data_IF_829791826117
#
_entry.id   IF_829791826117
#
_cell.length_a   1.000
_cell.length_b   1.000
_cell.length_c   1.000
_cell.angle_alpha   90.00
_cell.angle_beta   90.00
_cell.angle_gamma   90.00
#
_symmetry.space_group_name_H-M   'P 1'
#
loop_
_entity.id
_entity.type
_entity.pdbx_description
1 polymer ?
#
# COMPACT_ATOMS: atom_id res chain seq x y z
N UNK A 1 -20.98 0.06 -12.38
CA UNK A 1 -19.79 -0.14 -13.58
C UNK A 1 -19.76 -1.38 -13.00
N UNK A 2 -19.87 -2.24 -12.14
CA UNK A 2 -19.43 -3.73 -11.75
C UNK A 2 -19.82 -4.31 -12.93
N UNK A 3 -21.82 -4.16 -12.73
CA UNK A 3 -22.50 -5.00 -13.70
C UNK A 3 -22.18 -5.02 -15.21
N UNK A 4 -21.17 -3.94 -15.55
CA UNK A 4 -21.08 -3.55 -16.98
C UNK A 4 -20.05 -4.15 -17.14
N UNK A 5 -18.77 -4.25 -16.19
CA UNK A 5 -17.49 -5.26 -16.40
C UNK A 5 -17.68 -6.69 -16.50
N UNK A 6 -18.81 -7.07 -15.65
CA UNK A 6 -18.90 -8.27 -15.82
C UNK A 6 -19.67 -8.81 -17.35
N UNK A 7 -20.80 -8.42 -17.43
CA UNK A 7 -21.41 -8.39 -18.84
C UNK A 7 -19.93 -7.69 -20.05
N UNK A 8 -19.05 -7.80 -19.57
CA UNK A 8 -18.01 -7.50 -20.81
C UNK A 8 -18.01 -6.62 -21.46
N UNK A 9 -18.73 -4.93 -20.99
CA UNK A 9 -18.53 -3.53 -21.53
C UNK A 9 -17.00 -3.31 -21.59
N UNK A 10 -16.54 -3.01 -22.60
CA UNK A 10 -15.36 -2.48 -23.16
C UNK A 10 -15.15 -1.02 -22.45
N UNK A 11 -15.85 -0.24 -22.34
CA UNK A 11 -15.42 1.12 -21.56
C UNK A 11 -15.31 0.83 -20.44
N UNK A 12 -16.21 -0.32 -19.67
CA UNK A 12 -15.90 -0.62 -17.99
C UNK A 12 -14.92 -1.07 -17.91
N UNK A 13 -13.88 -1.82 -18.75
CA UNK A 13 -12.62 -2.78 -18.60
C UNK A 13 -11.72 -1.53 -19.25
N UNK A 14 -12.17 -0.65 -20.37
CA UNK A 14 -10.96 0.61 -20.15
C UNK A 14 -10.61 1.46 -18.93
N UNK A 15 -11.67 1.74 -18.19
CA UNK A 15 -12.00 2.55 -16.83
C UNK A 15 -11.11 1.85 -15.64
N UNK A 16 -11.65 0.39 -15.97
CA UNK A 16 -10.92 -0.29 -14.15
C UNK A 16 -8.95 -0.45 -15.23
N UNK A 17 -9.01 -0.44 -16.37
CA UNK A 17 -7.55 -0.11 -16.59
C UNK A 17 -6.53 0.79 -16.02
N UNK A 18 -7.51 2.11 -16.81
CA UNK A 18 -6.81 3.21 -16.31
C UNK A 18 -6.75 3.66 -15.02
N UNK A 19 -7.51 3.35 -13.85
CA UNK A 19 -7.53 3.00 -12.47
C UNK A 19 -6.46 2.35 -12.09
N UNK A 20 -6.55 0.98 -12.71
CA UNK A 20 -5.01 0.09 -12.35
C UNK A 20 -3.89 0.86 -12.69
N UNK A 21 -3.54 1.04 -13.65
CA UNK A 21 -2.40 1.92 -14.13
C UNK A 21 -2.32 3.05 -12.80
N UNK A 22 -3.09 3.77 -12.31
CA UNK A 22 -2.85 4.69 -11.14
C UNK A 22 -2.95 4.05 -9.82
N UNK A 23 -3.46 2.47 -9.48
CA UNK A 23 -3.66 1.92 -8.32
C UNK A 23 -2.22 0.89 -8.38
N UNK A 24 -1.53 1.17 -9.66
CA UNK A 24 -0.28 0.29 -9.52
C UNK A 24 -0.59 -1.59 -9.61
N UNK A 25 -1.44 -2.00 -10.50
CA UNK A 25 -1.92 -3.31 -10.74
C UNK A 25 -0.74 -3.92 -10.65
N UNK A 26 -0.36 -5.44 -11.05
CA UNK A 26 1.11 -6.09 -11.36
C UNK A 26 1.04 -5.97 -12.90
N UNK A 27 2.41 -5.65 -12.94
CA UNK A 27 2.74 -5.31 -14.44
C UNK A 27 2.80 -3.95 -14.43
N UNK A 28 1.73 -3.01 -14.27
CA UNK A 28 1.88 -1.77 -14.31
C UNK A 28 2.51 -0.68 -13.04
N UNK A 29 2.75 -1.23 -12.26
CA UNK A 29 3.27 -0.39 -10.97
C UNK A 29 4.96 0.11 -11.56
N UNK A 30 5.56 -0.38 -12.65
CA UNK A 30 6.95 0.38 -12.47
C UNK A 30 7.07 1.69 -12.63
N UNK A 31 6.06 2.87 -13.19
CA UNK A 31 5.75 3.88 -12.54
C UNK A 31 5.86 4.63 -11.35
N UNK A 32 5.74 3.94 -10.52
CA UNK A 32 5.18 4.09 -9.09
C UNK A 32 6.77 4.17 -8.46
N UNK A 33 7.37 3.16 -8.37
CA UNK A 33 8.78 3.22 -7.59
C UNK A 33 10.26 3.54 -8.14
N UNK A 34 10.14 4.41 -9.63
CA UNK A 34 10.61 4.88 -10.15
C UNK A 34 10.37 6.28 -9.93
N UNK A 35 8.92 6.94 -10.55
CA UNK A 35 8.57 8.47 -10.38
C UNK A 35 8.85 8.76 -8.58
N UNK A 36 8.10 7.86 -7.58
CA UNK A 36 8.42 7.79 -6.07
C UNK A 36 9.85 8.03 -5.89
N UNK A 37 11.04 7.28 -6.33
CA UNK A 37 12.52 7.12 -5.72
C UNK A 37 13.09 8.40 -6.49
N UNK A 38 12.88 9.38 -7.48
CA UNK A 38 13.50 10.03 -8.25
C UNK A 38 13.16 11.68 -8.11
N UNK A 39 11.96 11.70 -7.07
CA UNK A 39 10.84 12.66 -6.45
C UNK A 39 11.92 13.68 -6.03
N UNK A 40 11.63 14.77 -5.71
CA UNK A 40 12.28 15.78 -4.50
C UNK A 40 12.14 14.98 -2.93
N UNK A 41 12.53 15.55 -2.14
CA UNK A 41 12.79 15.17 -0.52
C UNK A 41 11.38 14.95 -0.02
N UNK A 42 10.59 15.88 -0.72
CA UNK A 42 9.25 16.47 -0.36
C UNK A 42 8.09 15.95 -1.26
N UNK A 43 8.47 15.73 -2.31
CA UNK A 43 7.79 15.37 -3.22
C UNK A 43 6.99 13.95 -3.55
N UNK A 44 7.23 12.71 -2.63
CA UNK A 44 6.77 11.62 -2.30
C UNK A 44 5.37 11.54 -1.26
N UNK A 45 5.84 12.42 -0.33
CA UNK A 45 4.73 12.80 0.60
C UNK A 45 3.42 13.21 -0.08
N UNK A 46 3.42 14.06 -0.77
CA UNK A 46 2.15 13.98 -1.56
C UNK A 46 1.59 13.19 -2.73
N UNK A 47 2.53 12.61 -3.36
CA UNK A 47 2.58 11.66 -4.36
C UNK A 47 1.75 10.30 -3.30
N UNK A 48 2.40 10.29 -2.14
CA UNK A 48 1.80 8.71 -1.57
C UNK A 48 0.21 9.83 -0.77
N UNK A 49 -0.14 10.86 -0.61
CA UNK A 49 -1.19 11.19 0.17
C UNK A 49 -2.30 10.67 -0.95
N UNK A 50 -2.54 11.49 -2.03
CA UNK A 50 -3.34 11.70 -3.09
C UNK A 50 -2.97 10.92 -4.29
N UNK A 51 -1.78 10.68 -5.13
CA UNK A 51 -2.09 9.66 -6.16
C UNK A 51 -2.74 8.07 -6.16
N UNK A 52 -2.17 7.67 -5.43
CA UNK A 52 -2.88 5.84 -5.81
C UNK A 52 -4.60 5.84 -4.56
N UNK A 53 -4.29 6.90 -3.93
CA UNK A 53 -5.52 6.81 -2.47
C UNK A 53 -7.03 7.75 -3.48
N UNK A 54 -6.36 8.33 -4.39
CA UNK A 54 -7.65 8.63 -5.47
C UNK A 54 -8.13 7.41 -6.41
N UNK A 55 -6.81 6.52 -7.08
CA UNK A 55 -7.60 5.53 -7.59
C UNK A 55 -8.40 4.46 -6.49
N UNK A 56 -7.90 4.07 -5.31
CA UNK A 56 -8.81 3.56 -4.42
C UNK A 56 -9.96 4.08 -3.83
N UNK A 57 -10.26 5.19 -3.90
CA UNK A 57 -11.48 5.98 -3.69
C UNK A 57 -12.23 5.43 -5.18
N UNK A 58 -11.49 5.65 -6.69
CA UNK A 58 -12.77 5.54 -7.79
C UNK A 58 -12.73 3.86 -7.71
N UNK A 59 -12.03 3.08 -7.15
CA UNK A 59 -12.77 1.91 -7.09
C UNK A 59 -13.57 1.34 -5.98
N UNK A 60 -13.89 1.86 -5.30
CA UNK A 60 -14.77 1.66 -4.32
C UNK A 60 -15.90 2.04 -4.56
N UNK A 61 -15.41 3.22 -5.11
CA UNK A 61 -17.02 3.99 -5.99
C UNK A 61 -17.69 3.32 -7.50
N UNK A 62 -17.06 2.46 -8.11
CA UNK A 62 -16.90 2.21 -9.72
C UNK A 62 -17.17 0.63 -9.98
N UNK A 63 -16.80 0.36 -8.92
CA UNK A 63 -16.29 -1.41 -8.86
C UNK A 63 -15.97 -2.49 -7.62
N UNK A 64 -17.19 -2.07 -6.54
CA UNK A 64 -17.52 -2.41 -5.22
C UNK A 64 -18.23 -4.00 -5.42
N UNK A 65 -17.19 -4.47 -5.01
CA UNK A 65 -17.86 -6.26 -5.74
C UNK A 65 -17.16 -6.92 -6.41
N UNK A 66 -16.51 -6.37 -7.23
CA UNK A 66 -15.80 -7.09 -8.72
C UNK A 66 -14.87 -8.14 -8.54
N UNK A 67 -15.28 -9.37 -8.64
CA UNK A 67 -14.25 -10.50 -8.13
C UNK A 67 -13.38 -10.70 -8.90
N UNK A 68 -12.75 -9.66 -10.21
CA UNK A 68 -11.34 -9.61 -10.64
C UNK A 68 -10.82 -9.20 -9.63
N UNK A 69 -10.78 -8.23 -9.06
CA UNK A 69 -10.11 -7.46 -7.83
C UNK A 69 -9.64 -8.15 -6.79
N UNK A 70 -10.07 -9.36 -6.40
CA UNK A 70 -9.78 -10.05 -5.27
C UNK A 70 -8.24 -10.68 -5.76
N UNK A 71 -8.27 -11.85 -6.71
CA UNK A 71 -6.79 -11.73 -7.04
C UNK A 71 -6.10 -11.31 -7.69
N UNK A 72 -6.11 -10.70 -8.48
CA UNK A 72 -4.94 -8.82 -8.74
C UNK A 72 -4.57 -8.17 -7.02
N UNK A 73 -5.82 -7.61 -6.20
CA UNK A 73 -5.26 -7.44 -4.97
C UNK A 73 -4.39 -8.79 -4.19
N UNK A 74 -4.63 -9.63 -4.03
CA UNK A 74 -3.88 -11.08 -3.54
C UNK A 74 -2.54 -10.71 -4.36
N UNK A 75 -2.06 -10.89 -5.70
CA UNK A 75 -0.59 -10.73 -6.19
C UNK A 75 -0.27 -9.39 -5.69
N UNK A 76 -0.90 -8.33 -5.84
CA UNK A 76 -0.70 -6.89 -5.45
C UNK A 76 0.29 -6.94 -3.87
N UNK A 77 -0.38 -7.77 -3.11
CA UNK A 77 0.02 -7.79 -1.66
C UNK A 77 1.13 -8.77 -1.17
N UNK A 78 1.79 -9.72 -2.47
CA UNK A 78 2.88 -10.74 -1.94
C UNK A 78 3.96 -10.11 -3.07
N UNK A 79 3.90 -10.10 -4.09
CA UNK A 79 4.77 -9.82 -5.09
C UNK A 79 5.69 -8.79 -4.89
N UNK A 80 5.14 -7.49 -4.62
CA UNK A 80 6.15 -6.51 -4.13
C UNK A 80 7.15 -6.78 -2.74
N UNK A 81 6.74 -8.05 -1.83
CA UNK A 81 7.90 -8.00 -0.73
C UNK A 81 8.92 -8.29 -0.93
N UNK A 82 8.72 -9.63 -2.51
CA UNK A 82 10.33 -10.25 -2.61
C UNK A 82 10.99 -8.97 -2.92
N UNK A 83 10.59 -7.72 -3.75
CA UNK A 83 11.44 -7.00 -4.17
C UNK A 83 11.75 -6.45 -3.38
N UNK A 84 11.32 -5.47 -2.30
CA UNK A 84 11.68 -5.28 -1.35
C UNK A 84 12.75 -5.24 -0.30
N UNK A 85 12.73 -6.75 -0.14
CA UNK A 85 13.65 -7.33 0.79
C UNK A 85 14.77 -7.58 -0.03
N UNK A 86 15.26 -7.62 -1.32
CA UNK A 86 16.41 -7.42 -2.06
C UNK A 86 16.23 -6.05 -2.26
N UNK A 87 16.05 -4.89 -2.31
CA UNK A 87 16.15 -3.65 -2.70
C UNK A 87 16.96 -2.88 -1.89
N UNK A 88 18.03 -2.27 -1.69
CA UNK A 88 18.58 -1.79 -1.11
C UNK A 88 18.69 -0.28 -1.10
N UNK A 89 17.98 0.46 -1.68
CA UNK A 89 17.56 1.50 -1.77
C UNK A 89 16.02 1.91 -0.81
N UNK A 90 15.85 2.92 0.27
CA UNK A 90 15.03 3.09 1.32
C UNK A 90 13.58 3.64 0.92
N UNK A 91 13.76 4.66 -0.45
CA UNK A 91 12.80 4.99 -0.96
C UNK A 91 12.28 4.21 -1.65
N UNK A 92 12.88 3.14 -2.61
CA UNK A 92 12.29 2.18 -3.44
C UNK A 92 11.34 1.17 -2.63
N UNK A 93 12.27 0.48 -1.52
CA UNK A 93 11.24 -0.35 -0.34
C UNK A 93 10.25 0.30 0.11
N UNK A 94 10.04 1.45 0.38
CA UNK A 94 8.65 2.32 0.44
C UNK A 94 7.85 2.22 -0.65
N UNK A 95 8.03 2.16 -1.97
CA UNK A 95 7.33 1.91 -3.17
C UNK A 95 6.79 0.69 -2.99
N UNK A 96 7.48 -0.77 -2.61
CA UNK A 96 7.48 -1.85 -2.71
C UNK A 96 6.33 -1.97 -1.32
N UNK A 97 6.50 -1.53 -0.55
CA UNK A 97 5.58 -1.50 0.77
C UNK A 97 4.23 -1.25 0.61
N UNK A 98 4.30 0.03 -0.47
CA UNK A 98 3.16 0.82 -0.81
C UNK A 98 2.35 0.08 -1.38
N UNK A 99 2.39 -0.96 -2.68
CA UNK A 99 2.21 -1.33 -3.14
C UNK A 99 1.36 -2.50 -2.45
N UNK A 100 1.98 -3.30 -2.02
CA UNK A 100 1.60 -4.09 -0.65
C UNK A 100 0.70 -4.04 0.24
N UNK A 101 0.53 -2.59 0.63
CA UNK A 101 -0.51 -2.13 1.34
C UNK A 101 -1.72 -1.85 0.76
N UNK A 102 -1.85 -1.73 -0.13
CA UNK A 102 -2.76 -1.14 -1.75
C UNK A 102 -3.59 -2.69 -1.67
N UNK A 103 -2.43 -3.61 -2.16
CA UNK A 103 -3.49 -4.99 -2.73
C UNK A 103 -4.12 -5.29 -1.41
N UNK A 104 -3.99 -5.29 -0.07
CA UNK A 104 -4.98 -5.24 0.94
C UNK A 104 -6.38 -4.46 0.63
N UNK A 105 -6.59 -2.84 0.02
CA UNK A 105 -7.50 -2.25 0.05
C UNK A 105 -8.42 -3.14 -1.35
N UNK A 106 -7.56 -3.12 -2.63
CA UNK A 106 -8.14 -3.88 -3.46
C UNK A 106 -8.81 -5.36 -3.31
N UNK A 107 -8.66 -6.17 -2.54
CA UNK A 107 -8.69 -7.44 -2.21
C UNK A 107 -10.45 -7.22 -1.49
N UNK A 108 -10.23 -6.04 -0.55
CA UNK A 108 -11.47 -5.53 0.41
C UNK A 108 -12.30 -4.89 -0.30
N UNK A 109 -11.98 -4.27 -2.02
CA UNK A 109 -12.80 -3.58 -2.71
C UNK A 109 -13.97 -4.78 -3.35
N UNK A 110 -12.87 -5.65 -3.91
CA UNK A 110 -13.06 -7.01 -4.66
C UNK A 110 -14.19 -7.82 -3.88
N UNK A 111 -14.27 -7.85 -2.64
CA UNK A 111 -15.01 -8.71 -1.87
C UNK A 111 -16.13 -7.87 -1.84
N UNK A 112 -16.65 -6.71 -1.64
CA UNK A 112 -17.83 -6.23 -1.55
C UNK A 112 -18.53 -6.00 -0.63
N UNK A 113 -18.30 -6.47 0.42
CA UNK A 113 -19.15 -6.30 1.72
C UNK A 113 -19.06 -5.39 2.55
N UNK A 114 -20.12 -5.05 3.65
CA UNK A 114 -19.83 -3.73 3.98
C UNK A 114 -18.72 -3.27 4.92
N UNK A 115 -18.28 -4.49 5.68
CA UNK A 115 -17.09 -4.70 6.57
C UNK A 115 -15.87 -4.49 5.88
N UNK A 116 -15.87 -5.13 4.42
CA UNK A 116 -14.57 -5.11 3.47
C UNK A 116 -14.39 -3.66 2.66
N UNK A 117 -15.83 -2.76 2.84
CA UNK A 117 -15.91 -1.80 2.16
C UNK A 117 -15.60 -0.54 3.33
N UNK A 118 -15.72 -0.32 4.43
CA UNK A 118 -15.18 0.45 5.20
C UNK A 118 -13.82 0.07 6.19
N UNK A 119 -13.68 -1.41 6.10
CA UNK A 119 -12.28 -1.79 5.82
C UNK A 119 -11.10 -1.29 5.10
N UNK A 120 -11.55 -1.40 3.92
CA UNK A 120 -10.72 -1.00 2.80
C UNK A 120 -10.32 1.49 2.79
N UNK A 121 -11.49 2.04 3.21
CA UNK A 121 -11.35 2.79 3.29
C UNK A 121 -10.34 3.71 4.81
N UNK A 122 -10.96 3.02 6.12
CA UNK A 122 -10.05 2.89 6.92
C UNK A 122 -8.54 2.52 6.95
N UNK A 123 -8.47 1.41 5.92
CA UNK A 123 -6.66 1.35 5.54
C UNK A 123 -6.14 2.77 4.90
N UNK A 124 -7.02 2.82 4.34
CA UNK A 124 -6.70 4.02 2.91
C UNK A 124 -6.43 5.69 3.99
N UNK A 125 -7.05 5.85 4.88
CA UNK A 125 -7.30 6.67 5.49
C UNK A 125 -6.18 6.55 6.45
N UNK A 126 -5.34 5.85 7.09
CA UNK A 126 -4.52 5.20 7.96
C UNK A 126 -3.12 5.19 7.43
N UNK A 127 -3.31 4.45 6.23
CA UNK A 127 -1.83 4.11 5.20
C UNK A 127 -1.75 5.69 5.02
N UNK A 128 -2.35 6.73 4.52
CA UNK A 128 -1.82 7.92 3.97
C UNK A 128 -0.89 8.72 5.28
N UNK A 129 -1.50 8.23 6.83
CA UNK A 129 -0.59 9.31 7.91
C UNK A 129 0.62 8.39 8.11
N UNK A 130 0.36 6.86 8.22
CA UNK A 130 2.08 6.72 8.44
C UNK A 130 3.22 5.90 7.34
N UNK A 131 2.46 6.26 6.28
CA UNK A 131 3.31 6.44 5.02
C UNK A 131 4.09 7.74 4.59
N UNK A 132 3.13 8.33 4.77
CA UNK A 132 3.53 10.18 4.66
C UNK A 132 4.51 10.00 5.70
N UNK A 133 4.85 9.94 6.91
CA UNK A 133 5.36 10.07 7.81
C UNK A 133 6.90 8.78 7.89
N UNK A 134 6.91 7.93 7.16
CA UNK A 134 7.76 6.80 6.86
C UNK A 134 8.60 7.84 5.21
N UNK A 135 8.05 8.30 4.11
CA UNK A 135 8.52 9.39 3.81
C UNK A 135 9.17 10.41 3.77
N UNK A 136 8.27 11.11 4.77
CA UNK A 136 9.17 12.19 5.54
C UNK A 136 10.46 12.00 6.24
N UNK A 137 10.11 11.04 7.12
CA UNK A 137 11.65 10.47 7.85
C UNK A 137 12.75 9.84 6.53
N UNK A 138 12.24 9.29 5.62
CA UNK A 138 13.42 9.28 4.56
C UNK A 138 13.92 10.43 3.93
N UNK A 139 12.82 11.55 3.52
CA UNK A 139 13.34 12.34 3.12
C UNK A 139 14.20 13.50 3.66
N UNK A 140 13.67 13.61 4.79
CA UNK A 140 14.38 13.86 6.01
C UNK A 140 16.54 13.76 6.22
N UNK A 141 16.42 12.16 6.16
CA UNK A 141 17.73 11.34 6.26
C UNK A 141 18.77 11.55 4.64
N UNK A 142 17.46 11.81 3.56
CA UNK A 142 18.08 12.16 2.27
C UNK A 142 18.22 13.59 2.05
N UNK A 143 18.13 14.52 2.42
CA UNK A 143 17.82 16.12 2.43
C UNK A 143 19.61 16.24 3.51
N UNK A 144 19.73 15.35 4.41
CA UNK A 144 20.82 15.98 5.78
C UNK A 144 22.09 14.97 5.39
N UNK A 145 22.20 13.61 4.77
CA UNK A 145 23.05 12.62 4.46
C UNK A 145 23.49 13.20 2.76
N UNK A 146 22.39 13.04 1.54
CA UNK A 146 22.47 13.38 0.46
C UNK A 146 22.54 11.50 0.03
N UNK A 147 22.04 10.86 0.54
CA UNK A 147 22.08 8.89 0.47
C UNK A 147 21.12 8.58 0.74
N UNK A 148 20.71 7.42 -0.34
CA UNK A 148 19.29 6.67 0.06
C UNK A 148 19.59 4.67 0.38
N UNK A 149 20.72 4.57 0.13
CA UNK A 149 21.12 3.53 -0.05
C UNK A 149 21.59 3.05 1.85
N UNK A 150 20.83 1.83 1.98
CA UNK A 150 20.60 1.38 3.41
C UNK A 150 22.05 0.97 3.93
N UNK A 151 23.29 0.58 2.85
CA UNK A 151 24.06 -0.17 3.20
C UNK A 151 25.12 1.00 3.24
N UNK A 152 24.86 2.00 3.14
CA UNK A 152 25.68 3.24 3.58
C UNK A 152 25.25 4.11 4.46
N UNK A 153 24.47 3.89 5.11
CA UNK A 153 23.72 4.63 6.30
C UNK A 153 23.92 3.83 7.61
N UNK A 154 24.32 4.52 8.80
CA UNK A 154 24.84 3.81 9.83
C UNK A 154 24.66 5.00 11.22
N UNK A 155 24.57 4.42 11.94
CA UNK A 155 24.46 5.52 13.30
C UNK A 155 23.43 6.36 13.71
N UNK A 156 21.90 6.76 12.66
CA UNK A 156 21.37 7.87 12.18
C UNK A 156 20.62 7.59 13.52
N UNK A 157 20.42 7.34 14.53
CA UNK A 157 19.82 7.54 15.75
C UNK A 157 20.75 8.53 16.92
N UNK A 158 21.47 8.95 16.93
CA UNK A 158 22.57 9.39 17.23
C UNK A 158 22.48 11.32 16.48
N UNK A 159 22.70 10.78 15.34
CA UNK A 159 22.68 11.87 14.64
C UNK A 159 21.03 13.04 14.36
N UNK A 160 20.04 12.11 14.17
CA UNK A 160 18.75 12.29 14.06
C UNK A 160 17.32 11.46 14.88
N UNK A 161 17.73 11.86 16.17
CA UNK A 161 17.15 11.27 17.36
C UNK A 161 15.17 11.51 16.72
N UNK A 162 15.15 12.30 16.30
CA UNK A 162 13.49 12.77 16.28
C UNK A 162 13.49 11.92 15.11
N UNK A 163 13.95 11.86 14.06
CA UNK A 163 13.54 11.05 12.76
C UNK A 163 13.22 10.07 13.16
N UNK A 164 14.36 9.14 13.65
CA UNK A 164 14.38 7.84 14.32
C UNK A 164 13.45 7.39 14.89
N UNK A 165 13.04 7.90 15.61
CA UNK A 165 11.62 7.89 16.48
C UNK A 165 10.41 7.92 15.96
N UNK A 166 10.11 9.24 14.77
CA UNK A 166 9.10 9.01 14.00
C UNK A 166 9.47 8.03 12.93
N UNK A 167 10.30 7.34 12.49
CA UNK A 167 10.23 6.42 11.52
C UNK A 167 10.20 5.31 11.99
N UNK A 168 10.46 4.54 13.27
CA UNK A 168 10.22 3.90 14.35
C UNK A 168 8.52 3.78 14.78
N UNK A 169 7.79 5.09 14.84
CA UNK A 169 6.28 5.28 15.01
C UNK A 169 5.80 4.65 13.69
N UNK A 170 5.96 4.93 12.64
CA UNK A 170 5.12 4.46 11.15
C UNK A 170 5.76 3.11 10.69
N UNK A 171 6.81 2.83 11.30
CA UNK A 171 7.32 1.01 11.28
C UNK A 171 6.46 0.40 11.95
N UNK A 172 6.29 0.80 13.40
CA UNK A 172 5.44 -0.28 14.11
C UNK A 172 3.63 -0.07 13.40
N UNK A 173 3.25 0.72 12.98
CA UNK A 173 1.78 1.46 12.40
C UNK A 173 1.70 0.55 11.09
N UNK A 174 2.45 0.47 10.53
CA UNK A 174 2.86 -0.54 8.93
C UNK A 174 2.17 -1.95 9.11
N UNK A 175 3.48 -2.39 10.00
CA UNK A 175 3.59 -3.43 10.69
C UNK A 175 1.96 -3.78 11.42
N UNK A 176 1.55 -3.07 11.61
CA UNK A 176 0.38 -3.33 12.67
C UNK A 176 0.20 -3.80 14.28
N UNK A 177 1.29 -3.50 14.64
CA UNK A 177 1.27 -2.86 16.00
C UNK A 177 0.42 -3.28 17.11
N UNK A 178 -0.33 -3.56 17.70
CA UNK A 178 -1.43 -3.29 18.63
C UNK A 178 -1.48 -1.34 18.98
N UNK A 179 -2.44 -1.36 19.56
CA UNK A 179 -2.34 0.60 19.43
C UNK A 179 -2.40 1.04 18.51
N UNK A 180 -1.50 0.81 17.54
CA UNK A 180 -1.48 1.37 16.15
C UNK A 180 -2.59 1.72 15.41
N UNK A 181 -3.41 3.03 14.58
CA UNK A 181 -3.95 2.78 13.50
C UNK A 181 -4.24 1.45 12.30
N UNK A 182 -2.92 1.48 12.47
CA UNK A 182 -2.63 0.31 11.22
C UNK A 182 -3.50 -1.38 11.39
N UNK A 183 -3.20 -1.87 12.83
CA UNK A 183 -3.72 -2.73 13.38
C UNK A 183 -5.42 -2.59 13.24
N UNK A 184 -6.12 -1.48 13.75
CA UNK A 184 -7.30 -1.37 13.31
C UNK A 184 -7.39 -1.72 11.89
N UNK A 185 -7.10 -0.92 11.11
CA UNK A 185 -7.59 -1.27 9.47
C UNK A 185 -7.45 -2.38 9.31
N UNK A 186 -6.16 -2.93 9.32
CA UNK A 186 -5.59 -4.43 8.97
C UNK A 186 -6.77 -5.83 9.01
N UNK A 187 -6.71 -5.12 10.42
CA UNK A 187 -7.63 -6.81 11.41
C UNK A 187 -9.69 -6.32 10.55
N UNK A 188 -9.80 -5.09 10.42
CA UNK A 188 -11.48 -4.96 9.86
C UNK A 188 -10.98 -5.78 8.30
N UNK A 189 -9.92 -5.19 7.81
CA UNK A 189 -9.86 -6.07 5.99
C UNK A 189 -10.04 -7.21 6.11
N UNK A 190 -8.91 -8.65 7.66
CA UNK A 190 -8.85 -9.64 7.61
C UNK A 190 -10.22 -10.77 7.77
N UNK A 191 -10.69 -9.71 8.78
CA UNK A 191 -11.96 -10.11 9.29
C UNK A 191 -13.12 -10.52 8.46
N UNK A 192 -12.96 -9.37 7.34
CA UNK A 192 -14.30 -9.70 6.45
C UNK A 192 -13.69 -10.10 5.32
N UNK A 193 -12.10 -10.69 4.83
CA UNK A 193 -11.79 -11.31 4.23
C UNK A 193 -12.27 -12.99 4.76
N UNK A 194 -12.18 -13.24 6.51
CA UNK A 194 -11.85 -14.60 6.42
C UNK A 194 -14.08 -15.13 6.67
N UNK A 195 -15.02 -13.94 6.96
CA UNK A 195 -16.06 -13.92 7.40
C UNK A 195 -16.60 -14.83 5.91
N UNK A 196 -16.39 -13.47 4.66
CA UNK A 196 -17.06 -13.96 3.73
C UNK A 196 -16.08 -15.29 2.61
N UNK A 197 -15.56 -16.04 3.43
CA UNK A 197 -14.79 -17.28 2.82
C UNK A 197 -13.75 -17.41 1.99
N UNK A 198 -13.36 -16.80 2.07
CA UNK A 198 -12.36 -16.35 1.13
C UNK A 198 -10.88 -16.96 2.07
N UNK A 199 -10.47 -18.28 2.46
CA UNK A 199 -9.99 -18.83 3.04
C UNK A 199 -8.29 -18.87 2.75
N UNK A 200 -8.22 -18.50 1.56
CA UNK A 200 -7.01 -19.05 0.51
C UNK A 200 -6.38 -17.35 0.42
N UNK A 201 -7.35 -16.43 0.14
CA UNK A 201 -6.92 -15.22 0.25
C UNK A 201 -6.69 -14.59 1.49
N UNK A 202 -7.21 -15.09 2.36
CA UNK A 202 -6.67 -14.66 3.76
C UNK A 202 -5.32 -15.02 4.55
N UNK A 203 -5.65 -16.34 4.15
CA UNK A 203 -3.69 -16.98 4.06
C UNK A 203 -2.64 -16.21 3.75
N UNK A 204 -2.61 -15.93 2.31
CA UNK A 204 -2.14 -14.99 1.51
C UNK A 204 -2.21 -13.84 1.84
N UNK A 205 -2.80 -13.25 2.64
CA UNK A 205 -3.25 -11.75 3.22
C UNK A 205 -2.63 -11.78 4.60
N UNK A 206 -2.45 -12.70 5.52
CA UNK A 206 -2.13 -12.63 6.64
C UNK A 206 -0.84 -13.20 6.46
N UNK A 207 0.03 -13.57 5.48
CA UNK A 207 1.48 -13.96 5.54
C UNK A 207 1.93 -12.34 4.61
N UNK A 208 1.48 -12.19 3.87
CA UNK A 208 1.90 -10.82 3.39
C UNK A 208 1.87 -9.79 4.31
N UNK A 209 1.03 -9.61 5.68
CA UNK A 209 1.08 -8.90 6.81
C UNK A 209 2.48 -8.97 7.35
N UNK A 210 2.55 -9.95 7.38
CA UNK A 210 3.71 -10.91 8.39
C UNK A 210 4.58 -10.55 7.84
N UNK A 211 4.72 -10.50 6.52
CA UNK A 211 6.11 -10.01 5.94
C UNK A 211 6.36 -8.94 5.25
N UNK A 212 5.57 -7.76 5.88
CA UNK A 212 5.76 -6.35 5.75
C UNK A 212 6.40 -5.48 6.66
N UNK A 213 6.86 -6.49 8.02
CA UNK A 213 7.44 -6.00 8.97
C UNK A 213 9.09 -5.42 9.04
N UNK A 214 9.30 -5.89 7.84
CA UNK A 214 11.02 -5.19 6.76
C UNK A 214 11.42 -4.01 6.92
#
# INVERSE_FOLDING_TARGET
>A
LTDALESGDLGAQFILLAIGIKAAFPGLHVWLKDGYAEATHTGPVWLCAFTTKCAVCMLVRLFPGAEILIPVGAVMAVFPIFYAVIENDLRRVLCYSKINQIGFMVVAIGIGSKLAIDGAIAHAFTHVIYKGLLFMSMGAVMFRTGEVRASHLGGLYKSMPFTAVFCIVGALSISAAPLFAGFIAKSLTLSAVGKDGYMIVWLVMMFASACAFH
#
